data_IF_075541102527
#
_entry.id   IF_075541102527
#
_cell.length_a   1.000
_cell.length_b   1.000
_cell.length_c   1.000
_cell.angle_alpha   90.00
_cell.angle_beta   90.00
_cell.angle_gamma   90.00
#
_symmetry.space_group_name_H-M   'P 1'
#
loop_
_entity.id
_entity.type
_entity.pdbx_description
1 polymer ?
#
# COMPACT_ATOMS: atom_id res chain seq x y z
N UNK A 1 32.57 -15.43 10.84
CA UNK A 1 33.05 -16.48 12.06
C UNK A 1 31.42 -17.40 11.53
N UNK A 2 31.48 -18.65 12.08
CA UNK A 2 30.58 -19.05 11.36
C UNK A 2 29.22 -19.13 11.75
N UNK A 3 27.92 -18.39 11.09
CA UNK A 3 26.29 -18.97 11.28
C UNK A 3 26.24 -20.39 10.64
N UNK A 4 26.45 -21.19 11.67
CA UNK A 4 25.83 -22.56 11.79
C UNK A 4 24.94 -22.77 12.70
N UNK A 5 23.68 -22.71 12.38
CA UNK A 5 22.59 -23.16 13.32
C UNK A 5 22.64 -24.07 14.22
N UNK A 6 22.85 -24.15 15.26
CA UNK A 6 22.87 -24.87 16.79
C UNK A 6 21.70 -24.95 16.98
N UNK A 7 20.86 -26.28 16.53
CA UNK A 7 19.59 -26.95 16.88
C UNK A 7 19.51 -27.57 18.48
N UNK A 8 21.06 -27.59 19.20
CA UNK A 8 21.00 -27.61 20.31
C UNK A 8 21.28 -26.41 21.44
N UNK A 9 21.45 -25.78 20.67
CA UNK A 9 21.22 -24.25 21.92
C UNK A 9 19.85 -24.13 22.99
N UNK A 10 20.01 -23.92 24.14
CA UNK A 10 18.81 -23.47 24.79
C UNK A 10 17.77 -22.23 24.11
N UNK A 11 16.91 -22.85 24.16
CA UNK A 11 15.56 -21.68 23.39
C UNK A 11 15.83 -20.39 24.61
N UNK A 12 16.43 -19.42 23.97
CA UNK A 12 16.14 -17.96 24.12
C UNK A 12 14.64 -17.50 24.00
N UNK A 13 14.24 -17.14 25.10
CA UNK A 13 12.99 -16.64 24.92
C UNK A 13 13.37 -14.90 24.95
N UNK A 14 13.26 -14.49 23.76
CA UNK A 14 12.70 -13.20 23.79
C UNK A 14 11.89 -12.56 24.35
N UNK A 15 11.99 -11.92 25.88
CA UNK A 15 10.61 -11.63 26.45
C UNK A 15 11.30 -9.73 26.79
N UNK A 16 11.61 -9.38 25.41
CA UNK A 16 11.93 -7.97 25.93
C UNK A 16 10.60 -6.59 25.27
N UNK A 17 9.28 -7.27 24.87
CA UNK A 17 8.29 -6.66 24.81
C UNK A 17 7.35 -7.54 25.59
N UNK A 18 7.24 -6.88 26.69
CA UNK A 18 6.15 -7.35 27.79
C UNK A 18 4.72 -6.84 27.65
N UNK A 19 4.31 -5.71 26.96
CA UNK A 19 3.42 -4.91 27.17
C UNK A 19 3.17 -4.39 25.81
N UNK A 20 2.24 -3.92 24.91
CA UNK A 20 1.87 -3.17 23.98
C UNK A 20 0.11 -2.36 24.25
N UNK A 21 0.43 -1.10 24.64
CA UNK A 21 -0.62 0.02 24.70
C UNK A 21 -0.92 0.73 23.73
N UNK A 22 -2.19 0.82 23.18
CA UNK A 22 -2.69 2.25 22.53
C UNK A 22 -2.65 3.36 23.34
N UNK A 23 -2.19 4.34 22.80
CA UNK A 23 -2.66 5.69 23.10
C UNK A 23 -3.28 6.53 22.03
N UNK A 24 -3.99 7.10 22.70
CA UNK A 24 -4.55 8.32 21.31
C UNK A 24 -4.18 9.93 21.56
N UNK A 25 -3.71 10.55 20.05
CA UNK A 25 -2.85 11.34 19.97
C UNK A 25 -3.74 12.63 19.54
N UNK A 26 -3.64 13.87 19.77
CA UNK A 26 -4.72 14.80 19.11
C UNK A 26 -3.56 16.04 18.26
N UNK A 27 -3.99 16.37 17.39
CA UNK A 27 -3.20 17.26 16.17
C UNK A 27 -2.86 18.22 17.77
N UNK A 28 -1.75 18.99 17.13
CA UNK A 28 -0.92 19.90 17.72
C UNK A 28 -1.56 21.04 17.39
N UNK A 29 -2.40 21.94 18.31
CA UNK A 29 -3.23 23.59 18.48
C UNK A 29 -3.41 23.76 16.80
N UNK A 30 -3.65 23.53 16.03
CA UNK A 30 -4.52 24.26 14.70
C UNK A 30 -5.77 24.14 15.20
N UNK A 31 -6.50 25.03 15.27
CA UNK A 31 -7.68 25.46 15.84
C UNK A 31 -8.50 25.79 14.30
N UNK A 32 -8.02 25.15 13.36
CA UNK A 32 -8.76 25.41 11.95
C UNK A 32 -8.11 24.37 11.05
N UNK A 33 -8.87 23.76 10.39
CA UNK A 33 -8.45 22.83 9.12
C UNK A 33 -8.69 23.05 7.82
N UNK A 34 -8.08 24.58 7.38
CA UNK A 34 -8.26 25.01 6.35
C UNK A 34 -7.46 24.71 5.28
N UNK A 35 -7.71 24.99 3.81
CA UNK A 35 -6.92 24.57 2.80
C UNK A 35 -5.76 24.49 3.02
N UNK A 36 -4.42 23.31 2.52
CA UNK A 36 -3.38 23.87 3.03
C UNK A 36 -2.65 23.75 4.13
N UNK A 37 -3.44 23.62 5.24
CA UNK A 37 -3.02 23.99 6.52
C UNK A 37 -2.54 22.40 6.94
N UNK A 38 -1.09 22.13 7.26
CA UNK A 38 -0.42 21.59 7.90
C UNK A 38 -0.53 21.37 9.16
N UNK A 39 -1.37 19.62 9.41
CA UNK A 39 -1.55 18.65 10.39
C UNK A 39 -0.49 18.32 11.06
N UNK A 40 0.02 18.81 12.54
CA UNK A 40 1.23 18.17 13.12
C UNK A 40 0.19 17.09 13.81
N UNK A 41 0.46 15.91 14.41
CA UNK A 41 0.51 14.88 15.18
C UNK A 41 1.79 14.54 16.21
N UNK A 42 2.13 15.09 17.24
CA UNK A 42 3.81 14.90 17.84
C UNK A 42 3.36 13.92 19.00
N UNK A 43 4.07 12.88 18.88
CA UNK A 43 4.28 11.96 19.76
C UNK A 43 5.52 12.48 20.85
N UNK A 44 5.34 12.96 21.92
CA UNK A 44 6.79 13.78 22.45
C UNK A 44 6.65 13.00 23.76
N UNK A 45 7.12 11.24 23.44
CA UNK A 45 7.58 10.76 25.05
C UNK A 45 8.71 10.21 25.25
N UNK A 46 9.97 10.85 26.23
CA UNK A 46 10.68 10.01 26.80
C UNK A 46 10.28 8.35 26.93
N UNK A 47 11.38 7.43 26.38
CA UNK A 47 10.97 6.18 26.86
C UNK A 47 9.79 5.21 26.26
N UNK A 48 9.46 5.88 24.97
CA UNK A 48 8.58 5.15 24.02
C UNK A 48 9.03 4.68 22.60
N UNK A 49 8.86 3.25 22.34
CA UNK A 49 8.67 2.82 21.20
C UNK A 49 7.40 3.17 20.32
N UNK A 50 7.38 3.42 19.66
CA UNK A 50 5.96 3.59 18.55
C UNK A 50 6.33 2.46 17.60
N UNK A 51 5.02 1.82 17.56
CA UNK A 51 4.55 1.04 16.30
C UNK A 51 3.72 1.36 15.19
N UNK A 52 4.76 2.16 14.52
CA UNK A 52 3.54 3.20 13.29
C UNK A 52 2.86 2.28 12.15
N UNK A 53 3.53 0.81 12.57
CA UNK A 53 2.54 -0.06 11.17
C UNK A 53 1.05 -0.34 11.86
N UNK A 54 1.09 -0.30 13.15
CA UNK A 54 -0.28 -0.75 13.90
C UNK A 54 -0.90 0.68 14.02
N UNK A 55 -0.65 1.49 14.09
CA UNK A 55 -1.04 2.70 13.65
C UNK A 55 -1.88 3.30 13.19
N UNK A 56 -3.19 4.18 13.26
CA UNK A 56 -4.10 3.96 12.35
C UNK A 56 -4.67 5.43 12.82
N UNK A 57 -5.13 6.63 11.41
CA UNK A 57 -5.52 8.26 11.58
C UNK A 57 -7.45 7.65 12.04
N UNK A 58 -7.40 8.46 13.13
CA UNK A 58 -8.92 8.29 13.25
C UNK A 58 -9.54 9.79 12.73
N UNK A 59 -10.82 10.03 11.81
CA UNK A 59 -11.17 10.97 11.06
C UNK A 59 -12.36 11.26 10.44
N UNK A 60 -13.29 12.00 11.72
CA UNK A 60 -14.63 11.88 12.30
C UNK A 60 -14.87 13.42 11.46
N UNK A 61 -16.59 13.08 10.86
CA UNK A 61 -17.24 14.61 10.32
C UNK A 61 -18.40 14.16 10.03
N UNK A 62 -19.29 15.09 9.71
CA UNK A 62 -20.80 15.00 9.14
C UNK A 62 -20.60 15.49 7.72
N UNK A 63 -21.47 14.67 7.09
CA UNK A 63 -21.48 15.17 5.37
C UNK A 63 -23.45 16.09 5.77
N UNK A 64 -23.02 17.12 4.79
CA UNK A 64 -24.06 18.15 4.61
C UNK A 64 -23.86 18.21 3.17
N UNK A 65 -25.54 18.44 2.48
CA UNK A 65 -25.92 18.81 1.36
C UNK A 65 -25.75 20.30 1.07
N UNK A 66 -25.08 20.69 0.12
CA UNK A 66 -25.34 22.21 0.18
C UNK A 66 -26.54 22.70 -0.42
N UNK A 67 -27.51 21.80 -1.14
CA UNK A 67 -28.66 22.20 -1.49
C UNK A 67 -30.17 21.91 -0.28
N UNK A 68 -30.47 22.57 0.00
CA UNK A 68 -31.70 22.91 1.32
C UNK A 68 -32.99 21.40 1.19
N UNK A 69 -32.86 20.93 -0.03
CA UNK A 69 -33.85 19.97 -0.56
C UNK A 69 -33.16 18.76 -1.34
N UNK A 70 -31.76 18.43 -0.74
CA UNK A 70 -31.81 17.51 -2.38
C UNK A 70 -32.26 15.50 -1.77
N UNK A 71 -33.20 15.47 -2.78
CA UNK A 71 -33.63 14.22 -2.21
C UNK A 71 -32.76 13.26 -1.77
N UNK A 72 -31.29 13.24 -2.43
CA UNK A 72 -30.19 12.36 -2.08
C UNK A 72 -29.38 12.78 -1.21
N UNK A 73 -28.78 11.59 -0.22
CA UNK A 73 -28.00 12.07 0.65
C UNK A 73 -27.23 11.87 -0.21
N UNK A 74 -25.51 12.56 0.33
CA UNK A 74 -24.38 12.74 -0.06
C UNK A 74 -23.91 11.51 0.05
N UNK A 75 -22.79 11.11 -0.90
CA UNK A 75 -22.10 9.67 -1.02
C UNK A 75 -20.43 10.00 -1.04
N UNK A 76 -19.93 9.75 -0.19
CA UNK A 76 -18.66 9.23 -0.41
C UNK A 76 -17.94 8.50 -1.79
N UNK A 77 -17.17 8.93 -2.02
CA UNK A 77 -16.22 8.27 -3.40
C UNK A 77 -15.10 7.69 -2.60
N UNK A 78 -14.84 6.81 -3.39
CA UNK A 78 -13.98 5.84 -3.45
C UNK A 78 -12.39 6.36 -2.66
N UNK A 79 -12.27 5.73 -1.11
CA UNK A 79 -11.04 6.44 -0.69
C UNK A 79 -11.00 8.23 -0.61
N UNK A 80 -12.16 8.36 -0.15
CA UNK A 80 -12.56 9.86 0.11
C UNK A 80 -11.85 10.74 0.96
N UNK A 81 -11.35 9.95 2.03
CA UNK A 81 -10.69 10.47 3.37
C UNK A 81 -9.25 10.88 2.41
N UNK A 82 -8.90 9.45 1.72
CA UNK A 82 -7.04 9.76 1.47
C UNK A 82 -6.95 10.80 0.26
N UNK A 83 -7.94 10.78 -0.49
CA UNK A 83 -8.09 12.64 -1.24
C UNK A 83 -7.94 13.32 -0.64
N UNK A 84 -8.04 13.71 0.32
CA UNK A 84 -8.45 15.14 1.38
C UNK A 84 -7.23 15.36 2.05
N UNK A 85 -5.52 14.27 1.60
CA UNK A 85 -4.56 14.65 2.09
C UNK A 85 -3.76 14.58 0.76
N UNK A 86 -2.85 15.31 0.68
CA UNK A 86 -2.07 15.77 -0.99
C UNK A 86 -0.82 15.07 -0.27
N UNK A 87 -0.01 15.08 0.79
CA UNK A 87 0.73 14.84 1.57
C UNK A 87 0.75 14.25 2.87
N UNK A 88 1.35 13.02 2.78
CA UNK A 88 1.26 12.47 4.35
C UNK A 88 2.98 12.12 4.59
N UNK A 89 3.68 12.37 5.94
CA UNK A 89 5.21 12.35 5.94
C UNK A 89 5.10 11.53 7.30
N UNK A 90 5.69 10.64 7.79
CA UNK A 90 6.38 10.40 8.88
C UNK A 90 7.65 10.25 9.08
N UNK A 91 7.77 11.34 10.39
CA UNK A 91 9.36 11.86 10.97
C UNK A 91 9.51 11.25 12.21
N UNK A 92 10.54 10.86 12.36
CA UNK A 92 11.55 10.60 13.67
C UNK A 92 12.74 11.05 13.91
N UNK A 93 12.57 11.41 14.72
CA UNK A 93 13.64 12.79 15.89
C UNK A 93 13.89 13.79 14.49
N UNK A 94 12.86 14.25 13.99
CA UNK A 94 13.19 15.66 12.74
C UNK A 94 13.55 15.15 11.49
N UNK A 95 13.97 13.75 11.01
CA UNK A 95 14.28 12.71 10.19
C UNK A 95 12.96 12.28 9.23
N UNK A 96 12.48 12.66 8.26
CA UNK A 96 11.70 12.47 7.77
C UNK A 96 12.37 10.94 7.26
N UNK A 97 11.15 9.68 7.81
CA UNK A 97 11.62 8.28 7.79
C UNK A 97 11.01 7.88 6.53
N UNK A 98 9.37 8.42 6.00
CA UNK A 98 8.83 8.30 5.22
C UNK A 98 7.78 9.35 4.64
N UNK A 99 7.38 9.14 3.13
CA UNK A 99 6.77 10.45 2.74
C UNK A 99 5.98 9.87 1.22
N UNK A 100 4.54 10.47 1.17
CA UNK A 100 3.36 9.66 0.06
C UNK A 100 2.90 10.88 -0.21
N UNK A 101 3.44 11.38 -1.09
CA UNK A 101 2.44 12.27 -1.85
C UNK A 101 1.18 11.18 -2.81
N UNK A 102 0.58 12.43 -3.30
CA UNK A 102 -0.70 11.75 -3.64
C UNK A 102 -1.31 11.00 -3.17
N UNK A 103 -1.63 11.00 -2.19
CA UNK A 103 -2.11 10.04 -0.84
C UNK A 103 -3.50 9.42 -1.31
N UNK A 104 -4.50 9.88 -1.49
CA UNK A 104 -5.51 9.16 -1.90
C UNK A 104 -5.42 7.98 -3.15
N UNK A 105 -4.13 8.59 -4.66
CA UNK A 105 -4.34 7.56 -5.35
C UNK A 105 -2.92 6.36 -4.85
N UNK A 106 -2.04 6.76 -4.34
CA UNK A 106 -1.19 5.52 -4.02
C UNK A 106 -1.63 5.21 -3.05
N UNK A 107 -2.75 5.17 -1.99
CA UNK A 107 -3.14 4.18 -1.22
C UNK A 107 -4.43 3.18 -1.70
N UNK A 108 -4.68 4.14 -2.93
CA UNK A 108 -5.90 3.32 -3.64
C UNK A 108 -5.36 2.50 -4.41
N UNK A 109 -4.05 2.60 -5.45
CA UNK A 109 -3.45 1.55 -5.88
C UNK A 109 -2.74 0.54 -5.15
N UNK A 110 -1.99 0.78 -3.78
CA UNK A 110 -2.07 -0.27 -2.79
C UNK A 110 -3.07 -0.86 -2.14
N UNK A 111 -4.34 -0.27 -2.12
CA UNK A 111 -5.15 -1.07 -1.42
C UNK A 111 -5.91 -2.40 -2.14
N UNK A 112 -6.03 -1.62 -3.75
CA UNK A 112 -6.64 -2.76 -4.52
C UNK A 112 -5.67 -3.87 -4.62
N UNK A 113 -4.31 -3.27 -4.70
CA UNK A 113 -3.30 -4.87 -5.03
C UNK A 113 -3.37 -5.39 -3.40
N UNK A 114 -3.67 -5.01 -2.70
CA UNK A 114 -3.31 -5.90 -1.05
C UNK A 114 -4.40 -6.37 -0.24
N UNK A 115 -5.38 -5.86 -0.63
CA UNK A 115 -6.78 -6.33 0.25
C UNK A 115 -7.33 -7.77 -0.30
N UNK A 116 -7.88 -8.28 0.79
CA UNK A 116 -8.12 -8.98 0.39
C UNK A 116 -10.08 -9.20 0.67
N UNK A 117 -11.03 -10.41 -0.25
CA UNK A 117 -12.00 -10.47 -0.52
C UNK A 117 -12.76 -9.96 1.15
N UNK A 118 -12.46 -10.75 1.99
CA UNK A 118 -12.99 -10.73 3.34
C UNK A 118 -12.39 -9.50 4.21
N UNK A 119 -11.37 -8.73 3.79
CA UNK A 119 -11.32 -7.10 4.04
C UNK A 119 -12.01 -5.94 3.99
N UNK A 120 -12.71 -6.67 2.31
CA UNK A 120 -13.32 -5.44 1.46
C UNK A 120 -14.76 -5.08 2.02
N UNK A 121 -15.18 -6.12 2.74
CA UNK A 121 -16.22 -5.69 3.77
C UNK A 121 -16.67 -4.96 4.62
N UNK A 122 -15.56 -5.07 5.78
CA UNK A 122 -14.87 -3.81 6.25
C UNK A 122 -14.83 -2.61 5.91
N UNK A 123 -14.00 -2.37 4.82
CA UNK A 123 -13.21 -1.39 4.17
C UNK A 123 -15.19 -0.43 3.43
N UNK A 124 -15.79 -0.88 3.05
CA UNK A 124 -16.77 -0.08 3.15
C UNK A 124 -17.15 1.19 2.93
N UNK A 125 -17.20 1.24 4.20
CA UNK A 125 -16.46 2.43 5.63
C UNK A 125 -15.12 3.48 5.19
N UNK A 126 -14.54 3.02 5.09
CA UNK A 126 -13.09 2.97 4.49
C UNK A 126 -13.57 4.12 3.05
N UNK A 127 -14.43 3.82 2.35
CA UNK A 127 -14.43 4.18 1.30
C UNK A 127 -14.57 3.05 0.17
N UNK A 128 -13.75 2.11 0.53
CA UNK A 128 -13.49 0.89 -0.84
C UNK A 128 -14.50 0.40 -1.21
N UNK A 129 -15.52 0.12 -1.91
CA UNK A 129 -17.02 -0.77 -2.90
C UNK A 129 -16.18 -1.79 -3.06
N UNK A 130 -17.21 -2.84 -2.81
CA UNK A 130 -16.77 -4.21 -2.93
C UNK A 130 -17.15 -4.05 -4.29
N UNK A 131 -16.48 -5.14 -5.38
CA UNK A 131 -17.06 -5.38 -6.51
C UNK A 131 -17.78 -6.47 -7.03
N UNK A 132 -18.37 -7.75 -6.02
CA UNK A 132 -19.12 -8.90 -6.31
C UNK A 132 -20.16 -8.95 -5.66
N UNK A 133 -20.85 -9.28 -6.68
CA UNK A 133 -22.17 -10.50 -6.64
C UNK A 133 -21.96 -10.64 -8.51
N UNK A 134 -21.08 -11.78 -8.23
CA UNK A 134 -21.55 -13.20 -9.24
C UNK A 134 -20.71 -13.85 -9.30
N UNK A 135 -20.73 -15.20 -8.47
CA UNK A 135 -20.05 -16.45 -8.69
C UNK A 135 -19.55 -16.91 -10.67
N UNK A 136 -18.48 -17.22 -11.05
CA UNK A 136 -17.46 -18.33 -11.42
C UNK A 136 -16.40 -18.40 -10.96
N UNK A 137 -15.40 -19.61 -11.28
CA UNK A 137 -14.19 -19.00 -11.35
C UNK A 137 -13.43 -20.45 -11.92
N UNK A 138 -12.76 -20.27 -13.32
CA UNK A 138 -12.09 -21.88 -13.69
C UNK A 138 -10.68 -21.01 -13.92
N UNK A 139 -10.06 -22.26 -13.53
CA UNK A 139 -8.15 -22.13 -13.32
C UNK A 139 -7.62 -21.11 -14.48
N UNK A 140 -6.47 -20.33 -13.97
CA UNK A 140 -5.50 -19.90 -14.56
C UNK A 140 -4.17 -20.14 -14.34
N UNK A 141 -3.59 -21.10 -14.35
CA UNK A 141 -1.99 -21.10 -14.09
C UNK A 141 -0.70 -20.86 -14.81
N UNK A 142 0.31 -20.54 -15.18
CA UNK A 142 1.53 -21.03 -16.05
C UNK A 142 2.34 -21.74 -15.37
N UNK A 143 2.93 -22.73 -15.60
CA UNK A 143 3.80 -23.64 -15.11
C UNK A 143 5.23 -23.17 -14.74
N UNK A 144 5.24 -21.84 -15.05
CA UNK A 144 6.77 -21.72 -15.36
C UNK A 144 7.92 -20.59 -14.88
N UNK A 145 6.87 -19.78 -14.80
CA UNK A 145 7.95 -18.58 -13.49
C UNK A 145 9.22 -17.53 -13.91
N UNK A 146 8.91 -17.33 -15.52
CA UNK A 146 10.10 -16.87 -16.05
C UNK A 146 8.76 -15.76 -17.20
N UNK A 147 9.79 -14.27 -17.35
CA UNK A 147 9.40 -13.23 -17.53
C UNK A 147 9.74 -13.72 -19.25
N UNK A 148 8.66 -14.07 -20.26
CA UNK A 148 8.56 -13.70 -21.35
C UNK A 148 8.72 -12.11 -21.60
N UNK A 149 9.05 -11.48 -22.39
CA UNK A 149 8.51 -10.21 -22.74
C UNK A 149 7.41 -10.31 -22.93
N UNK A 150 6.26 -9.51 -21.72
CA UNK A 150 4.83 -9.31 -21.72
C UNK A 150 4.88 -8.59 -22.38
N UNK A 151 4.18 -9.28 -23.96
CA UNK A 151 3.64 -8.54 -24.98
C UNK A 151 1.88 -9.15 -24.84
N UNK A 152 1.43 -8.02 -23.89
CA UNK A 152 0.34 -8.25 -23.42
C UNK A 152 -0.70 -7.87 -24.49
N UNK A 153 -1.66 -8.76 -24.78
CA UNK A 153 -2.56 -8.58 -25.81
C UNK A 153 -4.15 -8.70 -25.46
N UNK A 154 -4.54 -7.82 -25.21
CA UNK A 154 -6.03 -7.72 -24.52
C UNK A 154 -6.90 -9.03 -25.53
N UNK A 155 -6.41 -8.46 -26.26
CA UNK A 155 -7.35 -9.52 -27.42
C UNK A 155 -7.32 -11.12 -27.29
N UNK A 156 -6.38 -11.40 -26.33
CA UNK A 156 -5.38 -12.98 -27.10
C UNK A 156 -5.63 -13.79 -25.54
N UNK A 157 -6.47 -13.21 -24.81
CA UNK A 157 -6.88 -13.87 -23.05
C UNK A 157 -5.58 -14.18 -22.97
N UNK A 158 -4.42 -12.67 -22.36
CA UNK A 158 -3.31 -12.94 -21.73
C UNK A 158 -3.73 -12.18 -20.24
N UNK A 159 -4.49 -11.93 -20.31
CA UNK A 159 -4.88 -11.29 -18.83
C UNK A 159 -4.72 -12.38 -17.94
N UNK A 160 -4.75 -13.24 -17.81
CA UNK A 160 -4.36 -14.43 -17.00
C UNK A 160 -3.06 -14.46 -16.41
N UNK A 161 -2.05 -14.20 -17.21
CA UNK A 161 -0.81 -13.77 -16.59
C UNK A 161 -0.88 -12.05 -15.92
N UNK A 162 -1.65 -11.10 -16.19
CA UNK A 162 -1.89 -10.17 -15.38
C UNK A 162 -2.52 -10.17 -13.60
N UNK A 163 -3.65 -11.39 -14.15
CA UNK A 163 -4.44 -11.74 -12.85
C UNK A 163 -3.06 -12.44 -12.06
N UNK A 164 -3.12 -13.40 -12.54
CA UNK A 164 -1.58 -14.28 -11.78
C UNK A 164 -0.90 -13.30 -10.80
N UNK A 165 0.05 -12.29 -11.77
CA UNK A 165 1.17 -11.63 -10.95
C UNK A 165 0.56 -10.25 -9.98
N UNK A 166 -1.00 -10.19 -10.51
CA UNK A 166 -2.04 -9.53 -9.21
C UNK A 166 -2.26 -10.24 -7.71
N UNK A 167 -2.43 -11.55 -8.15
CA UNK A 167 -2.74 -12.60 -6.90
C UNK A 167 -1.20 -12.52 -6.35
N UNK A 168 -0.57 -12.98 -6.97
CA UNK A 168 0.80 -12.91 -6.47
C UNK A 168 1.59 -12.09 -5.42
N UNK A 169 0.96 -11.32 -6.08
CA UNK A 169 1.66 -9.56 -5.18
C UNK A 169 1.71 -9.68 -3.85
N UNK A 170 0.77 -9.95 -3.20
CA UNK A 170 0.32 -9.96 -1.62
C UNK A 170 1.29 -11.24 -1.14
N UNK A 171 1.38 -11.94 -1.60
CA UNK A 171 2.23 -13.22 -1.23
C UNK A 171 3.61 -12.68 -1.23
N UNK A 172 4.37 -12.59 -1.95
CA UNK A 172 5.47 -12.00 -2.51
C UNK A 172 6.08 -10.66 -1.86
N UNK A 173 5.09 -9.88 -1.61
CA UNK A 173 5.37 -8.58 -0.93
C UNK A 173 4.84 -8.59 0.93
N UNK A 174 3.83 -9.15 1.08
CA UNK A 174 3.68 -9.16 2.78
C UNK A 174 4.13 -10.49 3.26
N UNK A 175 4.64 -12.02 2.31
CA UNK A 175 4.45 -13.01 2.94
C UNK A 175 3.12 -13.31 3.13
N UNK A 176 1.98 -13.42 3.35
CA UNK A 176 1.26 -14.11 3.50
C UNK A 176 0.80 -14.78 2.57
N UNK A 177 0.26 -16.36 2.87
CA UNK A 177 0.55 -17.30 2.40
C UNK A 177 -0.60 -17.14 1.49
N UNK A 178 -0.53 -18.08 0.21
CA UNK A 178 -2.05 -17.89 -0.75
C UNK A 178 -3.30 -18.85 0.07
N UNK A 179 -4.10 -18.30 0.77
CA UNK A 179 -5.15 -19.51 0.99
C UNK A 179 -6.37 -18.78 -0.41
N UNK A 180 -7.06 -19.88 -0.29
CA UNK A 180 -7.99 -20.07 -1.52
C UNK A 180 -8.92 -18.80 -1.59
N UNK A 181 -8.70 -17.95 -2.59
CA UNK A 181 -10.37 -17.16 -3.05
C UNK A 181 -9.66 -15.34 -2.48
N UNK A 182 -8.42 -15.27 -1.44
CA UNK A 182 -8.80 -13.78 -1.36
C UNK A 182 -7.83 -13.00 -1.70
N UNK A 183 -8.54 -12.57 -3.11
CA UNK A 183 -8.19 -10.83 -3.95
C UNK A 183 -9.22 -10.16 -4.04
N UNK A 184 -9.08 -9.15 -3.74
CA UNK A 184 -10.22 -7.79 -3.86
C UNK A 184 -10.52 -8.38 -4.96
N UNK A 185 -9.74 -8.58 -6.38
CA UNK A 185 -10.22 -8.62 -7.72
C UNK A 185 -10.90 -9.95 -8.30
N UNK A 186 -11.82 -10.55 -8.52
CA UNK A 186 -12.16 -11.24 -9.83
C UNK A 186 -11.40 -10.87 -10.44
N UNK A 187 -10.91 -12.59 -11.48
CA UNK A 187 -10.34 -12.27 -12.77
C UNK A 187 -11.56 -11.39 -14.07
N UNK A 188 -12.80 -11.53 -13.74
CA UNK A 188 -14.14 -10.84 -14.24
C UNK A 188 -13.47 -9.49 -13.92
N UNK A 189 -13.55 -9.11 -13.33
CA UNK A 189 -13.64 -7.84 -12.24
C UNK A 189 -12.09 -6.95 -13.08
N UNK A 190 -11.23 -7.71 -12.51
CA UNK A 190 -9.67 -7.22 -12.55
C UNK A 190 -9.77 -6.77 -14.35
N UNK A 191 -10.40 -7.59 -15.11
CA UNK A 191 -10.40 -7.27 -16.60
C UNK A 191 -11.37 -6.30 -16.91
N UNK A 192 -11.97 -5.80 -16.35
CA UNK A 192 -12.71 -5.23 -17.18
C UNK A 192 -13.08 -3.58 -16.50
N UNK A 193 -12.82 -3.54 -15.35
CA UNK A 193 -12.63 -2.55 -14.55
C UNK A 193 -11.58 -1.45 -14.01
N UNK A 194 -10.53 -2.62 -13.29
CA UNK A 194 -9.28 -2.50 -12.72
C UNK A 194 -8.06 -3.04 -13.32
N UNK A 195 -7.84 -2.92 -14.64
CA UNK A 195 -6.46 -4.19 -15.07
C UNK A 195 -5.39 -3.22 -14.36
N UNK A 196 -4.58 -3.85 -13.46
CA UNK A 196 -3.65 -3.16 -12.60
C UNK A 196 -2.31 -4.18 -13.09
N UNK A 197 -1.47 -3.16 -13.57
CA UNK A 197 0.07 -4.40 -14.27
C UNK A 197 1.21 -4.15 -12.83
N UNK A 198 0.89 -5.33 -11.80
CA UNK A 198 2.01 -5.47 -11.13
C UNK A 198 3.40 -6.03 -11.75
N UNK A 199 4.35 -5.32 -11.53
CA UNK A 199 5.61 -5.89 -12.04
C UNK A 199 6.91 -5.96 -10.45
N UNK A 200 6.84 -7.61 -10.24
CA UNK A 200 7.84 -7.65 -9.22
C UNK A 200 9.15 -7.23 -9.55
N UNK A 201 10.09 -6.64 -9.10
CA UNK A 201 11.29 -6.14 -9.53
C UNK A 201 12.19 -7.07 -8.36
N UNK A 202 11.92 -7.50 -7.27
CA UNK A 202 12.52 -8.04 -6.47
C UNK A 202 13.83 -8.74 -6.43
N UNK A 203 13.71 -9.59 -8.19
CA UNK A 203 14.75 -10.44 -8.42
C UNK A 203 15.65 -9.98 -9.05
N UNK A 204 15.76 -8.79 -9.53
CA UNK A 204 16.62 -7.89 -10.04
C UNK A 204 18.85 -8.54 -9.27
N UNK A 205 19.29 -8.51 -10.78
CA UNK A 205 20.77 -8.67 -10.39
C UNK A 205 21.03 -7.77 -9.68
N UNK A 206 21.73 -8.80 -8.21
CA UNK A 206 22.12 -7.55 -6.84
C UNK A 206 23.15 -6.96 -6.91
N UNK A 207 23.88 -6.89 -8.16
CA UNK A 207 25.19 -5.87 -8.53
C UNK A 207 25.00 -4.54 -7.98
N UNK A 208 25.78 -4.15 -6.96
CA UNK A 208 25.43 -3.01 -5.91
C UNK A 208 26.23 -1.95 -6.59
N UNK A 209 25.28 -1.33 -7.35
CA UNK A 209 25.38 -0.13 -7.98
C UNK A 209 26.22 1.23 -7.06
N UNK A 210 27.41 1.35 -7.17
CA UNK A 210 27.80 2.45 -5.83
C UNK A 210 27.74 3.99 -6.37
N UNK A 211 26.19 4.17 -7.08
CA UNK A 211 26.26 5.77 -7.58
C UNK A 211 24.71 5.41 -7.79
N UNK A 212 24.01 6.54 -8.07
CA UNK A 212 22.54 6.74 -8.20
C UNK A 212 21.97 5.93 -9.28
N UNK A 213 20.97 5.26 -9.25
CA UNK A 213 20.11 4.54 -9.92
C UNK A 213 19.38 5.03 -10.21
N UNK A 214 19.51 5.53 -12.06
CA UNK A 214 18.13 5.68 -12.50
C UNK A 214 16.93 4.82 -12.67
N UNK A 215 15.76 5.31 -12.58
CA UNK A 215 14.59 4.01 -12.73
C UNK A 215 13.76 4.67 -13.77
N UNK A 216 14.06 4.14 -15.08
CA UNK A 216 12.81 4.65 -15.73
C UNK A 216 11.47 3.38 -16.51
N UNK A 217 10.45 3.96 -16.49
CA UNK A 217 9.34 3.02 -16.81
C UNK A 217 8.58 4.21 -18.34
N UNK A 218 9.22 2.80 -19.39
CA UNK A 218 8.50 3.46 -20.56
C UNK A 218 7.61 2.50 -21.30
N UNK A 219 6.41 3.24 -21.75
CA UNK A 219 5.51 2.06 -22.32
C UNK A 219 4.83 2.62 -23.58
N UNK A 220 4.15 2.01 -24.55
CA UNK A 220 3.61 2.26 -25.70
C UNK A 220 2.32 1.62 -25.78
N UNK A 221 1.22 2.53 -26.66
CA UNK A 221 0.32 1.81 -27.08
C UNK A 221 -0.03 1.75 -28.24
N UNK A 222 -0.59 0.34 -28.51
CA UNK A 222 -0.52 -0.27 -30.43
C UNK A 222 -1.91 0.60 -30.99
N UNK A 223 -2.45 1.71 -30.34
CA UNK A 223 -3.50 2.53 -30.66
C UNK A 223 -3.72 3.61 -29.58
N UNK A 224 -4.45 4.34 -30.26
CA UNK A 224 -4.82 5.95 -29.55
C UNK A 224 -5.07 5.58 -27.88
N UNK A 225 -4.78 6.13 -26.74
CA UNK A 225 -5.18 5.99 -25.60
C UNK A 225 -6.82 7.02 -25.96
N UNK A 226 -7.64 6.49 -25.25
CA UNK A 226 -9.31 7.28 -25.33
C UNK A 226 -8.86 8.77 -24.45
N UNK A 227 -9.30 10.22 -25.18
CA UNK A 227 -9.40 11.51 -24.67
C UNK A 227 -9.72 11.24 -22.69
N UNK A 228 -8.72 12.01 -22.27
CA UNK A 228 -8.63 12.11 -21.26
C UNK A 228 -8.31 11.23 -20.02
N UNK A 229 -7.39 10.26 -20.89
CA UNK A 229 -6.78 8.79 -20.32
C UNK A 229 -5.81 9.30 -18.99
N UNK A 230 -5.68 9.37 -18.34
CA UNK A 230 -4.72 9.63 -17.28
C UNK A 230 -4.08 8.13 -16.75
N UNK A 231 -2.61 7.96 -16.82
CA UNK A 231 -1.97 6.86 -15.93
C UNK A 231 -1.07 7.57 -14.82
N UNK A 232 -1.23 6.47 -14.01
CA UNK A 232 -0.40 6.28 -12.42
C UNK A 232 0.17 5.14 -12.26
N UNK A 233 1.19 5.63 -11.95
CA UNK A 233 2.42 4.53 -10.66
C UNK A 233 2.64 4.80 -9.30
N UNK A 234 2.55 3.10 -8.84
CA UNK A 234 3.23 3.05 -7.76
C UNK A 234 4.46 2.46 -7.82
N UNK A 235 5.26 2.90 -7.36
CA UNK A 235 6.54 2.36 -6.67
C UNK A 235 6.78 1.83 -5.67
N UNK A 236 6.90 0.55 -5.33
CA UNK A 236 7.30 0.09 -3.71
C UNK A 236 8.63 -0.14 -3.66
N UNK A 237 9.40 0.22 -2.81
CA UNK A 237 10.93 0.06 -2.54
C UNK A 237 10.77 -0.43 -0.71
N UNK A 238 11.91 -1.14 -0.01
CA UNK A 238 12.52 -0.82 0.72
C UNK A 238 13.30 0.05 1.28
N UNK A 239 13.22 0.68 2.53
CA UNK A 239 14.17 1.70 3.41
C UNK A 239 15.11 1.05 4.20
N UNK A 240 15.71 1.17 4.37
CA UNK A 240 16.38 0.43 5.68
C UNK A 240 17.23 1.85 6.38
N UNK A 241 16.72 1.69 7.45
CA UNK A 241 16.85 3.42 8.93
C UNK A 241 17.74 2.66 9.98
N UNK A 242 19.13 3.26 10.34
CA UNK A 242 19.74 2.65 11.71
C UNK A 242 19.18 4.11 12.30
N UNK A 243 18.27 3.73 13.75
CA UNK A 243 17.75 4.21 14.69
C UNK A 243 19.16 4.16 16.00
N UNK A 244 19.64 5.08 16.36
CA UNK A 244 20.72 4.78 17.63
C UNK A 244 19.55 5.33 18.98
N UNK A 245 19.32 4.46 20.19
CA UNK A 245 18.76 4.93 21.21
C UNK A 245 18.85 5.98 22.19
N UNK A 246 20.12 5.28 22.20
CA UNK A 246 21.15 6.57 23.43
C UNK A 246 21.51 8.11 22.67
N UNK A 247 21.94 8.18 21.64
CA UNK A 247 22.24 9.08 21.05
C UNK A 247 20.87 10.16 20.21
N UNK A 248 19.83 9.32 20.30
CA UNK A 248 18.57 9.88 19.02
C UNK A 248 19.21 10.23 17.90
N UNK A 249 20.30 9.40 17.26
CA UNK A 249 20.32 9.61 15.69
C UNK A 249 19.80 8.82 14.87
N UNK A 250 19.27 8.80 13.98
CA UNK A 250 18.44 8.14 12.86
C UNK A 250 19.29 9.04 11.34
N UNK A 251 19.52 7.54 10.82
CA UNK A 251 20.43 7.68 9.61
C UNK A 251 19.75 6.42 8.74
N UNK A 252 19.73 7.06 7.24
CA UNK A 252 19.41 6.32 6.01
C UNK A 252 20.55 5.29 5.56
N UNK A 253 19.95 4.17 6.05
CA UNK A 253 21.26 3.02 5.43
C UNK A 253 21.19 3.19 3.29
N UNK A 254 22.07 3.08 2.96
CA UNK A 254 22.10 3.59 1.66
C UNK A 254 22.68 2.37 1.04
#
# INVERSE_FOLDING_TARGET
>A
MTDILNVKDKTVFDDRIVKIETHTYNPYVNTTFGHNDEIRIPIQQQDLHTLPCESYLYVEGRLTSKEENAERQPQLGTNCVAFMFEDIRYEFNGTEIDRNRNVGITSLLKGYSTFSDDFTHHMENAGFPHPVFDNYLTRLVSRDGYYNDLHIDWDKRKTAILYEMFVRFRTSYYQIPREGGETLLRSDYFRERFPLVIIDCSRQNKSVKSGTVDVRLDFEFKENAPANTTAYCLIIHDRVIEYNPLTNVVRKIT
#
